data_IF_983838487327
#
_entry.id   IF_983838487327
#
_cell.length_a   1.000
_cell.length_b   1.000
_cell.length_c   1.000
_cell.angle_alpha   90.00
_cell.angle_beta   90.00
_cell.angle_gamma   90.00
#
_symmetry.space_group_name_H-M   'P 1'
#
loop_
_entity.id
_entity.type
_entity.pdbx_description
1 polymer ?
2 non-polymer ?
3 water ?
#
# COMPACT_ATOMS: atom_id res chain seq x y z
N UNK A 17 5.96 -45.22 1.74
CA UNK A 17 6.11 -44.05 0.85
C UNK A 17 6.92 -44.34 -0.42
N UNK A 18 6.60 -43.61 -1.53
CA UNK A 18 7.29 -43.75 -2.82
C UNK A 18 8.54 -42.86 -2.89
N UNK A 19 9.71 -43.49 -2.83
CA UNK A 19 10.99 -42.80 -2.92
C UNK A 19 11.26 -42.55 -4.40
N UNK A 20 10.60 -41.51 -4.93
CA UNK A 20 10.66 -41.00 -6.30
C UNK A 20 10.66 -39.46 -6.22
N UNK A 21 11.43 -38.80 -7.09
CA UNK A 21 11.53 -37.34 -7.07
C UNK A 21 10.83 -36.69 -8.25
N UNK A 22 10.25 -35.53 -8.00
CA UNK A 22 9.56 -34.74 -9.00
C UNK A 22 10.56 -33.82 -9.70
N UNK A 23 10.55 -33.84 -11.02
CA UNK A 23 11.41 -33.00 -11.83
C UNK A 23 10.84 -31.62 -11.95
N UNK A 24 11.70 -30.60 -11.87
CA UNK A 24 11.28 -29.19 -11.99
C UNK A 24 12.40 -28.30 -12.47
N UNK A 25 12.05 -27.23 -13.20
CA UNK A 25 13.00 -26.23 -13.67
C UNK A 25 12.88 -25.06 -12.71
N UNK A 26 13.76 -25.03 -11.71
CA UNK A 26 13.78 -24.00 -10.66
C UNK A 26 14.45 -22.70 -11.13
N UNK A 27 14.01 -21.56 -10.57
CA UNK A 27 14.54 -20.22 -10.81
C UNK A 27 15.67 -19.93 -9.82
N UNK A 28 16.59 -19.07 -10.24
CA UNK A 28 17.74 -18.64 -9.45
C UNK A 28 18.13 -17.22 -9.85
N UNK A 29 18.89 -16.46 -9.02
CA UNK A 29 19.20 -15.06 -9.38
C UNK A 29 19.94 -14.84 -10.72
N UNK A 30 20.65 -15.87 -11.25
CA UNK A 30 21.39 -15.76 -12.52
C UNK A 30 20.48 -15.75 -13.77
N UNK A 31 19.15 -15.92 -13.60
CA UNK A 31 18.20 -15.89 -14.72
C UNK A 31 17.65 -14.46 -14.90
N UNK A 32 18.13 -13.53 -14.06
CA UNK A 32 17.68 -12.14 -14.05
C UNK A 32 18.88 -11.24 -14.24
N UNK A 33 18.87 -10.47 -15.32
CA UNK A 33 19.93 -9.52 -15.65
C UNK A 33 19.66 -8.22 -14.88
N UNK A 34 20.70 -7.67 -14.26
CA UNK A 34 20.63 -6.44 -13.49
C UNK A 34 20.71 -5.23 -14.41
N UNK A 35 19.70 -4.36 -14.36
CA UNK A 35 19.63 -3.19 -15.23
C UNK A 35 20.02 -1.89 -14.51
N UNK A 36 19.44 -1.64 -13.34
CA UNK A 36 19.73 -0.47 -12.50
C UNK A 36 19.23 -0.68 -11.09
N UNK A 37 19.78 0.08 -10.12
CA UNK A 37 19.35 0.06 -8.72
C UNK A 37 18.20 1.07 -8.62
N UNK A 38 16.99 0.60 -8.27
CA UNK A 38 15.80 1.43 -8.15
C UNK A 38 15.70 2.11 -6.79
N UNK A 39 16.25 1.46 -5.76
CA UNK A 39 16.22 1.94 -4.38
C UNK A 39 16.96 1.03 -3.41
N UNK A 40 17.08 1.49 -2.16
CA UNK A 40 17.78 0.82 -1.06
C UNK A 40 17.19 1.29 0.27
N UNK A 41 17.38 0.50 1.31
CA UNK A 41 16.91 0.82 2.66
C UNK A 41 17.24 -0.24 3.69
N UNK A 42 16.57 -0.17 4.87
CA UNK A 42 16.70 -1.10 5.99
C UNK A 42 16.29 -2.51 5.58
N UNK A 43 15.26 -2.60 4.72
CA UNK A 43 14.73 -3.84 4.14
C UNK A 43 15.76 -4.56 3.23
N UNK A 44 16.61 -3.79 2.56
CA UNK A 44 17.59 -4.33 1.63
C UNK A 44 17.78 -3.45 0.43
N UNK A 45 17.81 -4.04 -0.76
CA UNK A 45 18.05 -3.32 -2.02
C UNK A 45 17.06 -3.78 -3.10
N UNK A 46 16.59 -2.85 -3.94
CA UNK A 46 15.66 -3.10 -5.06
C UNK A 46 16.35 -2.77 -6.39
N UNK A 47 16.28 -3.71 -7.35
CA UNK A 47 16.85 -3.56 -8.68
C UNK A 47 15.78 -3.70 -9.74
N UNK A 48 16.01 -3.05 -10.89
CA UNK A 48 15.18 -3.28 -12.06
C UNK A 48 15.92 -4.43 -12.76
N UNK A 49 15.21 -5.53 -13.03
CA UNK A 49 15.81 -6.72 -13.66
C UNK A 49 15.11 -7.11 -14.97
N UNK A 50 15.81 -7.86 -15.83
CA UNK A 50 15.27 -8.37 -17.08
C UNK A 50 15.46 -9.88 -17.07
N UNK A 51 14.34 -10.63 -17.07
CA UNK A 51 14.37 -12.11 -17.13
C UNK A 51 15.07 -12.54 -18.42
N UNK A 52 16.08 -13.41 -18.30
CA UNK A 52 16.93 -13.90 -19.40
C UNK A 52 16.34 -15.14 -20.08
N UNK A 53 15.93 -16.14 -19.28
CA UNK A 53 15.44 -17.45 -19.72
C UNK A 53 13.92 -17.62 -19.54
N UNK A 54 13.38 -18.68 -20.15
CA UNK A 54 11.98 -19.07 -20.00
C UNK A 54 10.96 -18.41 -20.90
N UNK A 55 9.68 -18.73 -20.66
CA UNK A 55 8.52 -18.21 -21.39
C UNK A 55 8.38 -16.69 -21.21
N UNK A 56 8.89 -16.16 -20.07
CA UNK A 56 8.88 -14.74 -19.74
C UNK A 56 10.27 -14.09 -19.96
N UNK A 57 11.02 -14.55 -20.96
CA UNK A 57 12.33 -13.96 -21.26
C UNK A 57 12.08 -12.58 -21.86
N UNK A 58 12.90 -11.56 -21.46
CA UNK A 58 12.85 -10.15 -21.85
C UNK A 58 11.91 -9.31 -20.98
N UNK A 59 11.06 -9.97 -20.14
CA UNK A 59 10.15 -9.32 -19.23
C UNK A 59 10.94 -8.58 -18.13
N UNK A 60 10.47 -7.38 -17.76
CA UNK A 60 11.05 -6.51 -16.73
C UNK A 60 10.35 -6.72 -15.38
N UNK A 61 11.11 -6.67 -14.28
CA UNK A 61 10.60 -6.86 -12.91
C UNK A 61 11.38 -6.04 -11.91
N UNK A 62 10.82 -5.89 -10.71
CA UNK A 62 11.50 -5.27 -9.58
C UNK A 62 11.97 -6.46 -8.73
N UNK A 63 13.27 -6.48 -8.37
CA UNK A 63 13.88 -7.55 -7.58
C UNK A 63 14.36 -6.98 -6.26
N UNK A 64 13.70 -7.38 -5.15
CA UNK A 64 14.04 -6.97 -3.79
C UNK A 64 14.94 -8.05 -3.16
N UNK A 65 16.18 -7.68 -2.81
CA UNK A 65 17.21 -8.57 -2.26
C UNK A 65 17.50 -8.23 -0.80
N UNK A 66 17.38 -9.22 0.10
CA UNK A 66 17.61 -9.06 1.54
C UNK A 66 18.76 -9.97 1.96
N UNK A 67 19.84 -9.39 2.54
CA UNK A 67 21.01 -10.15 3.01
C UNK A 67 20.65 -10.82 4.31
N UNK A 68 20.83 -12.15 4.39
CA UNK A 68 20.53 -12.96 5.56
C UNK A 68 21.35 -12.58 6.82
N UNK A 69 22.56 -12.00 6.65
CA UNK A 69 23.43 -11.52 7.74
C UNK A 69 22.95 -10.15 8.31
N UNK A 70 22.42 -9.27 7.42
CA UNK A 70 21.83 -7.95 7.74
C UNK A 70 20.30 -8.19 7.83
N UNK A 71 19.89 -9.12 8.74
CA UNK A 71 18.52 -9.56 8.92
C UNK A 71 18.31 -10.10 10.34
N UNK A 72 17.42 -9.43 11.08
CA UNK A 72 17.04 -9.81 12.45
C UNK A 72 16.00 -10.93 12.36
N UNK A 73 15.68 -11.57 13.50
CA UNK A 73 14.65 -12.62 13.55
C UNK A 73 13.31 -12.03 13.08
N UNK A 74 12.95 -10.82 13.58
CA UNK A 74 11.72 -10.09 13.21
C UNK A 74 11.65 -9.78 11.72
N UNK A 75 12.81 -9.46 11.11
CA UNK A 75 12.95 -9.16 9.68
C UNK A 75 12.69 -10.41 8.86
N UNK A 76 13.24 -11.58 9.29
CA UNK A 76 13.07 -12.87 8.63
C UNK A 76 11.62 -13.34 8.69
N UNK A 77 10.96 -13.19 9.88
CA UNK A 77 9.56 -13.52 10.12
C UNK A 77 8.64 -12.68 9.20
N UNK A 78 8.91 -11.36 9.11
CA UNK A 78 8.20 -10.38 8.29
C UNK A 78 8.24 -10.69 6.80
N UNK A 79 9.43 -11.04 6.25
CA UNK A 79 9.64 -11.36 4.84
C UNK A 79 8.88 -12.62 4.44
N UNK A 80 8.89 -13.64 5.32
CA UNK A 80 8.19 -14.90 5.09
C UNK A 80 6.68 -14.62 5.01
N UNK A 81 6.18 -13.73 5.91
CA UNK A 81 4.77 -13.33 5.97
C UNK A 81 4.32 -12.59 4.70
N UNK A 82 5.15 -11.63 4.20
CA UNK A 82 4.85 -10.87 2.99
C UNK A 82 4.73 -11.78 1.78
N UNK A 83 5.67 -12.75 1.65
CA UNK A 83 5.73 -13.74 0.58
C UNK A 83 4.45 -14.59 0.60
N UNK A 84 4.09 -15.15 1.79
CA UNK A 84 2.91 -15.99 2.01
C UNK A 84 1.63 -15.23 1.72
N UNK A 85 1.57 -13.92 2.11
CA UNK A 85 0.38 -13.09 1.83
C UNK A 85 0.27 -12.85 0.32
N UNK A 86 1.37 -12.44 -0.34
CA UNK A 86 1.41 -12.18 -1.79
C UNK A 86 1.02 -13.37 -2.66
N UNK A 87 1.35 -14.61 -2.21
CA UNK A 87 1.03 -15.87 -2.89
C UNK A 87 -0.51 -16.12 -2.84
N UNK A 88 -1.17 -15.63 -1.79
CA UNK A 88 -2.60 -15.72 -1.48
C UNK A 88 -3.47 -14.61 -2.18
N UNK A 89 -2.87 -13.46 -2.51
CA UNK A 89 -3.57 -12.32 -3.11
C UNK A 89 -3.50 -12.27 -4.66
N UNK A 90 -4.66 -11.99 -5.29
CA UNK A 90 -4.82 -11.73 -6.71
C UNK A 90 -5.88 -10.62 -6.86
N UNK A 91 -5.40 -9.39 -7.03
CA UNK A 91 -6.24 -8.20 -7.15
C UNK A 91 -5.65 -7.22 -8.18
N UNK A 92 -6.48 -6.49 -8.96
CA UNK A 92 -5.88 -5.55 -9.93
C UNK A 92 -5.10 -4.38 -9.32
N UNK A 93 -5.33 -4.02 -8.01
CA UNK A 93 -4.68 -2.85 -7.40
C UNK A 93 -3.67 -3.19 -6.29
N UNK A 94 -3.16 -4.44 -6.29
CA UNK A 94 -2.13 -4.93 -5.37
C UNK A 94 -0.98 -5.52 -6.17
N UNK A 95 0.26 -5.21 -5.76
CA UNK A 95 1.48 -5.77 -6.39
C UNK A 95 1.45 -7.29 -6.43
N UNK A 96 1.86 -7.85 -7.57
CA UNK A 96 1.96 -9.26 -7.80
C UNK A 96 3.42 -9.74 -7.56
N UNK A 97 3.56 -10.89 -6.88
CA UNK A 97 4.81 -11.63 -6.65
C UNK A 97 4.87 -12.68 -7.76
N UNK A 98 5.94 -12.66 -8.57
CA UNK A 98 6.15 -13.60 -9.67
C UNK A 98 7.07 -14.74 -9.27
N UNK A 99 8.10 -14.45 -8.44
CA UNK A 99 9.05 -15.44 -7.96
C UNK A 99 9.50 -15.12 -6.55
N UNK A 100 9.94 -16.17 -5.85
CA UNK A 100 10.58 -16.12 -4.54
C UNK A 100 11.61 -17.29 -4.49
N UNK A 101 12.86 -16.97 -4.20
CA UNK A 101 13.93 -17.95 -4.05
C UNK A 101 15.00 -17.44 -3.08
N UNK A 102 15.94 -18.32 -2.70
CA UNK A 102 17.02 -17.98 -1.77
C UNK A 102 18.33 -18.65 -2.09
N UNK A 103 19.42 -18.04 -1.63
CA UNK A 103 20.78 -18.57 -1.71
C UNK A 103 21.24 -18.77 -0.27
N UNK A 104 22.51 -19.12 -0.06
CA UNK A 104 23.05 -19.33 1.29
C UNK A 104 23.01 -18.01 2.08
N UNK A 105 23.34 -16.90 1.41
CA UNK A 105 23.38 -15.58 2.02
C UNK A 105 22.35 -14.54 1.62
N UNK A 106 21.41 -14.85 0.70
CA UNK A 106 20.41 -13.85 0.27
C UNK A 106 18.99 -14.39 0.04
N UNK A 107 17.99 -13.48 0.15
CA UNK A 107 16.57 -13.73 -0.09
C UNK A 107 16.11 -12.82 -1.23
N UNK A 108 15.37 -13.37 -2.21
CA UNK A 108 14.90 -12.66 -3.41
C UNK A 108 13.39 -12.74 -3.61
N UNK A 109 12.79 -11.57 -3.89
CA UNK A 109 11.39 -11.44 -4.24
C UNK A 109 11.33 -10.74 -5.58
N UNK A 110 10.65 -11.37 -6.55
CA UNK A 110 10.54 -10.84 -7.91
C UNK A 110 9.12 -10.35 -8.10
N UNK A 111 8.94 -9.02 -8.05
CA UNK A 111 7.63 -8.40 -8.11
C UNK A 111 7.40 -7.63 -9.40
N UNK A 112 6.18 -7.10 -9.58
CA UNK A 112 5.83 -6.26 -10.73
C UNK A 112 6.75 -5.05 -10.77
N UNK A 113 7.10 -4.64 -11.98
CA UNK A 113 7.85 -3.41 -12.20
C UNK A 113 6.81 -2.34 -12.56
N UNK A 114 6.76 -1.27 -11.74
CA UNK A 114 5.81 -0.17 -11.89
C UNK A 114 6.53 1.10 -12.29
N UNK A 115 6.32 1.52 -13.55
CA UNK A 115 7.01 2.65 -14.17
C UNK A 115 6.48 4.04 -13.84
N UNK A 116 5.29 4.11 -13.26
CA UNK A 116 4.63 5.39 -12.98
C UNK A 116 5.00 6.18 -11.75
N UNK A 117 6.00 5.74 -10.99
CA UNK A 117 6.40 6.37 -9.73
C UNK A 117 5.47 6.05 -8.57
N UNK A 118 5.48 6.90 -7.52
CA UNK A 118 4.64 6.73 -6.33
C UNK A 118 3.75 7.94 -6.07
N UNK A 119 2.76 7.82 -5.15
CA UNK A 119 1.85 8.93 -4.82
C UNK A 119 2.54 10.05 -4.06
N UNK A 120 3.53 9.71 -3.24
CA UNK A 120 4.30 10.69 -2.48
C UNK A 120 5.17 11.59 -3.40
N UNK A 121 5.87 11.00 -4.39
CA UNK A 121 6.67 11.78 -5.34
C UNK A 121 5.75 12.75 -6.10
N UNK A 122 4.56 12.26 -6.50
CA UNK A 122 3.58 13.05 -7.23
C UNK A 122 2.98 14.14 -6.34
N UNK A 123 2.63 13.81 -5.07
CA UNK A 123 2.11 14.78 -4.11
C UNK A 123 3.10 15.91 -3.88
N UNK A 124 4.39 15.59 -3.67
CA UNK A 124 5.43 16.60 -3.45
C UNK A 124 5.58 17.61 -4.61
N UNK A 125 5.35 17.17 -5.87
CA UNK A 125 5.44 18.05 -7.03
C UNK A 125 4.21 18.94 -7.17
N UNK A 126 3.01 18.35 -7.08
CA UNK A 126 1.71 19.02 -7.20
C UNK A 126 1.31 19.78 -5.93
N UNK A 127 1.95 19.49 -4.76
CA UNK A 127 1.66 20.03 -3.42
C UNK A 127 0.35 19.41 -2.86
N UNK A 128 -0.71 19.36 -3.71
CA UNK A 128 -2.03 18.82 -3.37
C UNK A 128 -2.70 18.35 -4.66
N UNK A 129 -3.68 17.44 -4.53
CA UNK A 129 -4.44 16.88 -5.65
C UNK A 129 -5.85 17.41 -5.67
N UNK A 130 -6.50 17.30 -6.84
CA UNK A 130 -7.90 17.66 -7.05
C UNK A 130 -8.80 16.63 -6.36
N UNK A 131 -10.09 16.95 -6.11
CA UNK A 131 -11.01 15.96 -5.55
C UNK A 131 -11.22 14.84 -6.56
N UNK A 132 -11.17 15.15 -7.88
CA UNK A 132 -11.30 14.18 -8.97
C UNK A 132 -10.22 13.09 -8.88
N UNK A 133 -8.96 13.47 -8.64
CA UNK A 133 -7.84 12.53 -8.50
C UNK A 133 -7.90 11.75 -7.21
N UNK A 134 -8.19 12.44 -6.08
CA UNK A 134 -8.30 11.83 -4.75
C UNK A 134 -9.42 10.80 -4.75
N UNK A 135 -10.57 11.15 -5.34
CA UNK A 135 -11.73 10.27 -5.53
C UNK A 135 -11.30 9.01 -6.33
N UNK A 136 -10.49 9.15 -7.41
CA UNK A 136 -10.02 8.03 -8.22
C UNK A 136 -9.01 7.13 -7.47
N UNK A 137 -7.99 7.74 -6.85
CA UNK A 137 -6.97 7.01 -6.10
C UNK A 137 -7.55 6.27 -4.89
N UNK A 138 -8.41 6.95 -4.09
CA UNK A 138 -9.03 6.34 -2.92
C UNK A 138 -10.03 5.25 -3.28
N UNK A 139 -10.77 5.39 -4.38
CA UNK A 139 -11.74 4.37 -4.79
C UNK A 139 -11.02 3.03 -5.15
N UNK A 140 -9.90 3.09 -5.90
CA UNK A 140 -9.07 1.91 -6.25
C UNK A 140 -8.47 1.32 -5.00
N UNK A 141 -7.98 2.19 -4.08
CA UNK A 141 -7.43 1.80 -2.79
C UNK A 141 -8.49 1.12 -1.91
N UNK A 142 -9.70 1.65 -1.85
CA UNK A 142 -10.76 1.07 -1.02
C UNK A 142 -11.02 -0.40 -1.42
N UNK A 143 -10.99 -0.68 -2.74
CA UNK A 143 -11.14 -2.02 -3.32
C UNK A 143 -9.99 -2.93 -2.90
N UNK A 144 -8.76 -2.42 -2.97
CA UNK A 144 -7.55 -3.13 -2.58
C UNK A 144 -7.61 -3.51 -1.07
N UNK A 145 -7.96 -2.53 -0.21
CA UNK A 145 -8.09 -2.75 1.25
C UNK A 145 -9.16 -3.74 1.62
N UNK A 146 -10.35 -3.64 1.00
CA UNK A 146 -11.43 -4.55 1.28
C UNK A 146 -11.10 -5.98 0.88
N UNK A 147 -10.42 -6.19 -0.28
CA UNK A 147 -9.94 -7.51 -0.72
C UNK A 147 -9.00 -8.13 0.35
N UNK A 148 -8.06 -7.32 0.90
CA UNK A 148 -7.14 -7.74 1.97
C UNK A 148 -7.91 -8.15 3.22
N UNK A 149 -8.95 -7.37 3.59
CA UNK A 149 -9.80 -7.64 4.75
C UNK A 149 -10.57 -8.93 4.62
N UNK A 150 -11.00 -9.27 3.38
CA UNK A 150 -11.72 -10.51 3.06
C UNK A 150 -10.85 -11.77 3.28
N UNK A 151 -9.51 -11.58 3.41
CA UNK A 151 -8.55 -12.65 3.64
C UNK A 151 -7.89 -12.58 5.04
N UNK A 152 -8.43 -11.71 5.92
CA UNK A 152 -7.92 -11.48 7.27
C UNK A 152 -6.60 -10.74 7.34
N UNK A 153 -6.34 -9.85 6.35
CA UNK A 153 -5.13 -9.06 6.23
C UNK A 153 -5.43 -7.57 6.47
N UNK A 154 -4.50 -6.90 7.14
CA UNK A 154 -4.53 -5.47 7.41
C UNK A 154 -3.26 -4.79 6.81
N UNK A 155 -3.28 -3.46 6.63
CA UNK A 155 -2.16 -2.71 6.09
C UNK A 155 -1.63 -1.80 7.18
N UNK A 156 -0.50 -2.17 7.76
CA UNK A 156 0.09 -1.50 8.92
C UNK A 156 0.79 -0.16 8.65
N UNK A 157 0.98 0.23 7.37
CA UNK A 157 1.68 1.46 7.02
C UNK A 157 1.18 2.06 5.70
N UNK A 158 -0.03 2.66 5.73
CA UNK A 158 -0.71 3.19 4.54
C UNK A 158 -0.29 4.64 4.12
N UNK A 159 1.02 4.85 4.00
CA UNK A 159 1.65 6.10 3.57
C UNK A 159 1.66 6.19 2.02
N UNK A 160 1.68 7.41 1.43
CA UNK A 160 1.68 7.52 -0.05
C UNK A 160 2.91 6.91 -0.78
N UNK A 161 4.02 6.68 -0.07
CA UNK A 161 5.24 6.05 -0.65
C UNK A 161 4.98 4.58 -0.98
N UNK A 162 4.06 3.96 -0.22
CA UNK A 162 3.66 2.56 -0.35
C UNK A 162 2.61 2.32 -1.45
N UNK A 163 2.20 3.37 -2.17
CA UNK A 163 1.27 3.26 -3.30
C UNK A 163 1.99 3.71 -4.57
N UNK A 164 2.31 2.76 -5.44
CA UNK A 164 2.96 3.08 -6.70
C UNK A 164 1.89 3.22 -7.79
N UNK A 165 2.27 3.71 -8.97
CA UNK A 165 1.40 3.86 -10.13
C UNK A 165 1.98 3.04 -11.27
N UNK A 166 1.13 2.53 -12.17
CA UNK A 166 1.60 1.76 -13.33
C UNK A 166 1.65 2.67 -14.59
N UNK A 167 2.06 2.13 -15.76
CA UNK A 167 2.16 2.90 -17.01
C UNK A 167 0.88 3.70 -17.32
N UNK A 168 -0.31 3.07 -17.13
CA UNK A 168 -1.62 3.69 -17.35
C UNK A 168 -1.93 4.78 -16.33
N UNK A 169 -1.52 4.56 -15.09
CA UNK A 169 -1.79 5.47 -13.99
C UNK A 169 -2.70 4.88 -12.93
N UNK A 170 -2.93 3.55 -13.03
CA UNK A 170 -3.72 2.82 -12.04
C UNK A 170 -2.81 2.56 -10.85
N UNK A 171 -3.38 2.50 -9.66
CA UNK A 171 -2.59 2.31 -8.46
C UNK A 171 -2.17 0.84 -8.27
N UNK A 172 -1.07 0.65 -7.54
CA UNK A 172 -0.58 -0.65 -7.11
C UNK A 172 -0.09 -0.51 -5.69
N UNK A 173 -0.84 -1.11 -4.76
CA UNK A 173 -0.48 -1.12 -3.36
C UNK A 173 0.69 -2.09 -3.18
N UNK A 174 1.78 -1.61 -2.53
CA UNK A 174 2.98 -2.43 -2.30
C UNK A 174 2.76 -3.39 -1.14
N UNK A 175 3.65 -4.38 -0.99
CA UNK A 175 3.62 -5.39 0.05
C UNK A 175 4.19 -4.92 1.40
N UNK A 176 4.99 -3.82 1.40
CA UNK A 176 5.70 -3.27 2.57
C UNK A 176 4.88 -3.14 3.86
N UNK A 177 3.57 -2.96 3.76
CA UNK A 177 2.72 -2.83 4.94
C UNK A 177 1.82 -4.01 5.26
N UNK A 178 1.89 -5.09 4.44
CA UNK A 178 1.04 -6.27 4.58
C UNK A 178 1.25 -7.07 5.88
N UNK A 179 0.21 -7.17 6.72
CA UNK A 179 0.27 -7.98 7.94
C UNK A 179 -1.03 -8.74 8.18
N UNK A 180 -0.94 -9.93 8.78
CA UNK A 180 -2.11 -10.74 9.09
C UNK A 180 -2.68 -10.27 10.41
N UNK A 181 -3.99 -10.03 10.46
CA UNK A 181 -4.70 -9.50 11.64
C UNK A 181 -4.59 -10.42 12.89
N UNK A 182 -4.61 -11.75 12.70
CA UNK A 182 -4.47 -12.74 13.79
C UNK A 182 -3.08 -12.67 14.47
N UNK A 183 -2.00 -12.60 13.66
CA UNK A 183 -0.59 -12.50 14.06
C UNK A 183 -0.33 -11.16 14.79
N UNK A 184 -0.79 -10.04 14.19
CA UNK A 184 -0.69 -8.68 14.70
C UNK A 184 -1.37 -8.52 16.09
N UNK A 185 -2.52 -9.21 16.31
CA UNK A 185 -3.27 -9.20 17.57
C UNK A 185 -2.51 -9.88 18.74
N UNK A 186 -1.76 -10.95 18.45
CA UNK A 186 -0.97 -11.70 19.45
C UNK A 186 0.33 -10.99 19.84
N UNK A 187 0.90 -10.19 18.91
CA UNK A 187 2.17 -9.47 19.09
C UNK A 187 2.03 -7.99 19.49
N UNK A 188 0.81 -7.41 19.40
CA UNK A 188 0.46 -5.99 19.67
C UNK A 188 1.13 -5.36 20.94
N UNK A 189 1.36 -6.18 22.00
CA UNK A 189 1.96 -5.80 23.29
C UNK A 189 3.47 -5.59 23.22
N UNK A 190 4.16 -6.30 22.29
CA UNK A 190 5.61 -6.25 22.08
C UNK A 190 6.01 -5.71 20.68
N UNK A 191 5.00 -5.24 19.89
CA UNK A 191 5.19 -4.72 18.54
C UNK A 191 4.58 -3.33 18.30
N UNK A 192 5.45 -2.34 17.96
CA UNK A 192 5.09 -0.96 17.65
C UNK A 192 5.74 -0.51 16.34
N UNK A 193 5.06 -0.77 15.19
CA UNK A 193 5.53 -0.52 13.81
C UNK A 193 4.67 0.46 13.05
N UNK A 194 5.31 1.12 12.09
CA UNK A 194 4.64 2.00 11.14
C UNK A 194 4.97 3.45 11.32
N UNK A 195 4.34 4.28 10.49
CA UNK A 195 4.51 5.72 10.51
C UNK A 195 3.44 6.29 11.44
N UNK A 196 3.89 6.92 12.54
CA UNK A 196 3.10 7.53 13.61
C UNK A 196 1.93 8.38 13.12
N UNK A 197 2.16 9.29 12.17
CA UNK A 197 1.15 10.21 11.61
C UNK A 197 -0.10 9.51 11.03
N UNK A 198 0.04 8.25 10.59
CA UNK A 198 -1.03 7.47 9.97
C UNK A 198 -1.74 6.53 10.91
N UNK A 199 -1.25 6.40 12.16
CA UNK A 199 -1.81 5.51 13.17
C UNK A 199 -3.12 5.96 13.77
N UNK A 200 -4.08 5.02 13.87
CA UNK A 200 -5.39 5.24 14.49
C UNK A 200 -5.21 5.41 15.99
N UNK A 201 -6.14 6.11 16.72
CA UNK A 201 -5.97 6.23 18.19
C UNK A 201 -5.68 4.90 18.92
N UNK A 202 -6.42 3.81 18.58
CA UNK A 202 -6.30 2.47 19.18
C UNK A 202 -4.95 1.81 18.88
N UNK A 203 -4.32 2.17 17.74
CA UNK A 203 -2.98 1.70 17.39
C UNK A 203 -1.94 2.43 18.31
N UNK A 204 -2.03 3.77 18.42
CA UNK A 204 -1.21 4.61 19.33
C UNK A 204 -1.31 4.07 20.79
N UNK A 205 -2.53 3.66 21.22
CA UNK A 205 -2.75 3.15 22.58
C UNK A 205 -2.57 1.61 22.70
N UNK A 206 -2.04 0.96 21.65
CA UNK A 206 -1.67 -0.46 21.62
C UNK A 206 -2.82 -1.43 21.85
N UNK A 207 -4.06 -1.04 21.47
CA UNK A 207 -5.29 -1.85 21.65
C UNK A 207 -5.49 -2.84 20.49
N UNK A 208 -4.67 -2.71 19.45
CA UNK A 208 -4.68 -3.60 18.29
C UNK A 208 -4.98 -2.92 16.96
N UNK A 209 -4.40 -3.45 15.87
CA UNK A 209 -4.63 -2.98 14.50
C UNK A 209 -5.68 -3.86 13.80
N UNK A 210 -6.91 -3.37 13.87
CA UNK A 210 -8.13 -3.94 13.30
C UNK A 210 -8.29 -3.38 11.88
N UNK A 211 -9.29 -3.89 11.12
CA UNK A 211 -9.68 -3.41 9.78
C UNK A 211 -10.12 -1.94 9.89
N UNK A 212 -10.72 -1.59 11.05
CA UNK A 212 -11.15 -0.24 11.36
C UNK A 212 -9.97 0.71 11.42
N UNK A 213 -8.79 0.23 11.87
CA UNK A 213 -7.55 1.04 11.88
C UNK A 213 -7.08 1.38 10.44
N UNK A 214 -7.34 0.50 9.46
CA UNK A 214 -7.00 0.72 8.05
C UNK A 214 -7.84 1.87 7.46
N UNK A 215 -9.14 1.97 7.88
CA UNK A 215 -10.03 3.03 7.40
C UNK A 215 -9.71 4.39 8.02
N UNK A 216 -9.09 4.46 9.23
CA UNK A 216 -8.60 5.72 9.80
C UNK A 216 -7.39 6.19 8.93
N UNK A 217 -6.38 5.31 8.67
CA UNK A 217 -5.19 5.62 7.83
C UNK A 217 -5.59 6.06 6.43
N UNK A 218 -6.68 5.46 5.89
CA UNK A 218 -7.29 5.78 4.61
C UNK A 218 -7.75 7.28 4.61
N UNK A 219 -8.32 7.76 5.72
CA UNK A 219 -8.72 9.15 5.92
C UNK A 219 -7.56 10.11 6.09
N UNK A 220 -6.47 9.65 6.73
CA UNK A 220 -5.22 10.43 6.92
C UNK A 220 -4.63 10.71 5.54
N UNK A 221 -4.54 9.69 4.71
CA UNK A 221 -4.04 9.77 3.34
C UNK A 221 -4.93 10.71 2.46
N UNK A 222 -6.25 10.61 2.63
CA UNK A 222 -7.24 11.49 1.98
C UNK A 222 -6.94 12.94 2.37
N UNK A 223 -6.84 13.23 3.67
CA UNK A 223 -6.58 14.57 4.17
C UNK A 223 -5.25 15.13 3.62
N UNK A 224 -4.21 14.33 3.65
CA UNK A 224 -2.90 14.74 3.14
C UNK A 224 -2.89 15.04 1.65
N UNK A 225 -3.55 14.22 0.82
CA UNK A 225 -3.61 14.42 -0.63
C UNK A 225 -4.42 15.65 -1.03
N UNK A 226 -5.50 15.95 -0.28
CA UNK A 226 -6.39 17.09 -0.55
C UNK A 226 -5.88 18.46 -0.08
N UNK A 227 -5.14 18.48 1.04
CA UNK A 227 -4.68 19.70 1.71
C UNK A 227 -3.16 19.93 1.61
N UNK A 228 -2.42 18.85 1.32
CA UNK A 228 -0.96 18.90 1.28
C UNK A 228 -0.30 18.75 2.63
N UNK A 229 -1.09 18.61 3.72
CA UNK A 229 -0.54 18.45 5.09
C UNK A 229 -1.19 17.28 5.84
N UNK A 230 -0.53 16.78 6.89
CA UNK A 230 -1.05 15.72 7.73
C UNK A 230 -2.01 16.30 8.80
N UNK A 231 -3.16 15.62 9.06
CA UNK A 231 -4.15 16.20 10.01
C UNK A 231 -3.70 16.28 11.47
N UNK A 232 -2.98 15.25 11.97
CA UNK A 232 -2.51 15.17 13.34
C UNK A 232 -1.02 14.99 13.29
N UNK A 233 -0.29 16.07 13.61
CA UNK A 233 1.17 16.11 13.64
C UNK A 233 1.66 17.22 14.58
N UNK A 234 2.56 16.86 15.49
CA UNK A 234 3.17 17.77 16.46
C UNK A 234 4.65 18.03 16.19
N UNK A 235 5.33 18.68 17.16
CA UNK A 235 6.76 19.02 17.08
C UNK A 235 7.68 17.79 17.17
N UNK A 236 7.14 16.64 17.63
CA UNK A 236 7.85 15.35 17.81
C UNK A 236 6.85 14.15 17.81
N UNK A 237 7.37 12.90 17.86
CA UNK A 237 6.58 11.64 17.93
C UNK A 237 5.54 11.68 19.07
N UNK A 238 5.97 12.05 20.28
CA UNK A 238 5.17 12.13 21.50
C UNK A 238 3.96 13.05 21.31
N UNK A 239 4.18 14.25 20.75
CA UNK A 239 3.14 15.23 20.52
C UNK A 239 2.15 14.79 19.46
N UNK A 240 2.61 14.16 18.38
CA UNK A 240 1.76 13.64 17.30
C UNK A 240 0.77 12.62 17.86
N UNK A 241 1.26 11.68 18.68
CA UNK A 241 0.50 10.62 19.34
C UNK A 241 -0.63 11.19 20.23
N UNK A 242 -0.32 12.21 21.06
CA UNK A 242 -1.29 12.86 21.94
C UNK A 242 -2.35 13.57 21.13
N UNK A 243 -1.95 14.19 19.99
CA UNK A 243 -2.81 14.88 19.03
C UNK A 243 -3.77 13.93 18.34
N UNK A 244 -3.31 12.73 17.92
CA UNK A 244 -4.15 11.65 17.36
C UNK A 244 -5.25 11.25 18.39
N UNK A 245 -4.86 11.12 19.68
CA UNK A 245 -5.76 10.73 20.79
C UNK A 245 -6.80 11.81 21.19
N UNK A 246 -6.41 13.09 21.25
CA UNK A 246 -7.35 14.19 21.59
C UNK A 246 -8.29 14.43 20.40
N UNK A 247 -7.73 14.27 19.17
CA UNK A 247 -8.32 14.34 17.83
C UNK A 247 -9.21 15.60 17.52
N UNK A 248 -8.84 16.82 17.98
CA UNK A 248 -9.68 18.03 17.75
C UNK A 248 -9.33 18.79 16.43
N UNK A 249 -9.67 18.15 15.29
CA UNK A 249 -9.36 18.60 13.93
C UNK A 249 -10.26 19.70 13.30
N UNK A 250 -9.61 20.75 12.82
CA UNK A 250 -10.23 21.83 12.07
C UNK A 250 -10.23 21.44 10.61
N UNK A 251 -11.39 21.50 9.99
CA UNK A 251 -11.55 21.07 8.61
C UNK A 251 -11.29 22.19 7.58
N UNK A 252 -10.23 22.13 6.72
CA UNK A 252 -10.04 23.19 5.71
C UNK A 252 -11.33 23.42 4.90
N UNK A 253 -11.72 24.72 4.71
CA UNK A 253 -12.98 25.11 4.10
C UNK A 253 -12.94 25.22 2.58
N UNK A 254 -11.82 24.86 1.94
CA UNK A 254 -11.75 24.79 0.48
C UNK A 254 -12.19 23.37 0.04
N UNK A 255 -12.37 22.46 1.04
CA UNK A 255 -12.81 21.08 0.84
C UNK A 255 -14.31 21.10 0.66
N UNK A 256 -14.82 20.24 -0.24
CA UNK A 256 -16.24 20.12 -0.52
C UNK A 256 -16.98 19.54 0.70
N UNK A 257 -18.30 19.80 0.87
CA UNK A 257 -19.03 19.22 2.03
C UNK A 257 -18.93 17.69 2.09
N UNK A 258 -18.92 17.04 0.90
CA UNK A 258 -18.78 15.60 0.70
C UNK A 258 -17.45 15.08 1.23
N UNK A 259 -16.33 15.78 0.90
CA UNK A 259 -14.99 15.45 1.38
C UNK A 259 -14.94 15.60 2.90
N UNK A 260 -15.46 16.74 3.45
CA UNK A 260 -15.55 17.02 4.90
C UNK A 260 -16.34 15.97 5.70
N UNK A 261 -17.51 15.53 5.15
CA UNK A 261 -18.40 14.50 5.74
C UNK A 261 -17.68 13.16 5.84
N UNK A 262 -17.06 12.70 4.71
CA UNK A 262 -16.30 11.47 4.66
C UNK A 262 -15.17 11.47 5.68
N UNK A 263 -14.40 12.58 5.76
CA UNK A 263 -13.29 12.76 6.70
C UNK A 263 -13.74 12.65 8.18
N UNK A 264 -14.89 13.26 8.53
CA UNK A 264 -15.51 13.23 9.87
C UNK A 264 -15.90 11.79 10.27
N UNK A 265 -16.52 11.06 9.33
CA UNK A 265 -16.98 9.69 9.51
C UNK A 265 -15.79 8.71 9.68
N UNK A 266 -14.67 8.98 8.96
CA UNK A 266 -13.45 8.17 9.06
C UNK A 266 -12.62 8.52 10.31
N UNK A 267 -12.65 9.78 10.76
CA UNK A 267 -11.85 10.23 11.92
C UNK A 267 -12.60 10.10 13.26
N UNK A 268 -13.44 9.07 13.40
CA UNK A 268 -14.14 8.73 14.62
C UNK A 268 -13.18 7.89 15.47
N UNK A 269 -12.87 8.36 16.71
CA UNK A 269 -11.93 7.73 17.63
C UNK A 269 -12.31 6.32 18.12
N UNK A 270 -13.61 6.02 18.25
CA UNK A 270 -14.10 4.70 18.67
C UNK A 270 -14.10 3.85 17.40
N UNK A 271 -13.21 2.81 17.27
CA UNK A 271 -13.15 2.04 16.02
C UNK A 271 -14.49 1.45 15.55
N UNK A 272 -15.38 1.10 16.49
CA UNK A 272 -16.71 0.53 16.24
C UNK A 272 -17.67 1.46 15.50
N UNK A 273 -17.50 2.79 15.66
CA UNK A 273 -18.36 3.83 15.07
C UNK A 273 -17.81 4.45 13.76
N UNK A 274 -16.57 4.11 13.42
CA UNK A 274 -15.86 4.59 12.23
C UNK A 274 -16.48 3.99 10.96
N UNK A 275 -16.62 4.80 9.87
CA UNK A 275 -17.16 4.37 8.58
C UNK A 275 -16.40 3.14 8.07
N UNK A 276 -17.15 2.06 7.82
CA UNK A 276 -16.60 0.79 7.36
C UNK A 276 -16.65 -0.32 8.38
N UNK A 277 -16.86 0.04 9.68
CA UNK A 277 -16.94 -0.88 10.81
C UNK A 277 -18.35 -1.42 11.04
N UNK A 278 -19.31 -0.89 10.32
CA UNK A 278 -20.71 -1.29 10.45
C UNK A 278 -21.04 -2.60 9.77
N UNK A 279 -22.35 -2.93 9.72
CA UNK A 279 -22.77 -4.21 9.11
C UNK A 279 -22.47 -4.34 7.62
N UNK A 280 -22.66 -3.25 6.83
CA UNK A 280 -22.44 -3.25 5.38
C UNK A 280 -20.96 -3.30 5.00
N UNK A 281 -20.10 -2.98 5.97
CA UNK A 281 -18.66 -2.98 5.82
C UNK A 281 -18.22 -1.89 4.88
N UNK A 282 -17.50 -2.29 3.81
CA UNK A 282 -16.97 -1.38 2.79
C UNK A 282 -18.10 -0.65 2.02
N UNK A 283 -19.32 -1.22 2.01
CA UNK A 283 -20.48 -0.60 1.35
C UNK A 283 -20.81 0.75 1.94
N UNK A 284 -20.44 0.98 3.22
CA UNK A 284 -20.62 2.25 3.95
C UNK A 284 -19.70 3.32 3.33
N UNK A 285 -18.50 2.91 2.88
CA UNK A 285 -17.52 3.79 2.22
C UNK A 285 -17.93 3.96 0.75
N UNK A 286 -18.21 2.85 0.06
CA UNK A 286 -18.61 2.86 -1.34
C UNK A 286 -19.83 3.74 -1.63
N UNK A 287 -20.88 3.66 -0.77
CA UNK A 287 -22.12 4.39 -0.94
C UNK A 287 -22.07 5.84 -0.38
N UNK A 288 -20.88 6.28 0.11
CA UNK A 288 -20.75 7.65 0.59
C UNK A 288 -20.89 8.60 -0.62
N UNK A 289 -21.42 9.82 -0.37
CA UNK A 289 -21.67 10.85 -1.37
C UNK A 289 -20.41 11.33 -2.07
N UNK A 290 -19.23 11.25 -1.39
CA UNK A 290 -17.94 11.62 -1.99
C UNK A 290 -17.62 10.77 -3.22
N UNK A 291 -18.05 9.49 -3.23
CA UNK A 291 -17.81 8.54 -4.32
C UNK A 291 -19.03 8.29 -5.26
N UNK A 292 -20.04 9.17 -5.26
CA UNK A 292 -21.26 9.00 -6.07
C UNK A 292 -21.04 8.89 -7.61
N UNK A 293 -19.93 9.44 -8.13
CA UNK A 293 -19.62 9.38 -9.57
C UNK A 293 -18.82 8.14 -9.96
N UNK A 294 -18.50 7.28 -8.97
CA UNK A 294 -17.72 6.06 -9.18
C UNK A 294 -18.61 4.88 -9.48
N UNK A 295 -18.31 4.18 -10.59
CA UNK A 295 -18.92 2.93 -11.03
C UNK A 295 -17.90 1.91 -10.52
N UNK A 296 -18.21 1.25 -9.39
CA UNK A 296 -17.28 0.34 -8.72
C UNK A 296 -16.97 -0.94 -9.51
N UNK A 297 -17.90 -1.39 -10.37
CA UNK A 297 -17.66 -2.57 -11.19
C UNK A 297 -16.71 -2.26 -12.34
N UNK A 298 -16.90 -1.09 -13.02
CA UNK A 298 -16.06 -0.62 -14.11
C UNK A 298 -14.64 -0.30 -13.60
N UNK A 299 -14.54 0.26 -12.38
CA UNK A 299 -13.28 0.61 -11.72
C UNK A 299 -12.43 -0.61 -11.48
N UNK A 300 -13.05 -1.70 -10.94
CA UNK A 300 -12.41 -2.98 -10.66
C UNK A 300 -11.90 -3.59 -11.97
N UNK A 301 -12.71 -3.50 -13.04
CA UNK A 301 -12.35 -4.03 -14.37
C UNK A 301 -11.34 -3.13 -15.10
N UNK A 302 -10.77 -2.13 -14.40
CA UNK A 302 -9.77 -1.16 -14.91
C UNK A 302 -10.28 -0.43 -16.19
N UNK A 303 -11.62 -0.25 -16.28
CA UNK A 303 -12.31 0.40 -17.39
C UNK A 303 -12.40 1.92 -17.19
N UNK A 304 -11.97 2.42 -16.03
CA UNK A 304 -12.02 3.84 -15.72
C UNK A 304 -10.66 4.48 -16.02
N UNK A 305 -10.67 5.53 -16.84
CA UNK A 305 -9.48 6.25 -17.25
C UNK A 305 -8.89 7.05 -16.10
N UNK A 306 -7.60 6.81 -15.77
CA UNK A 306 -6.98 7.58 -14.68
C UNK A 306 -6.92 9.07 -15.03
N UNK A 307 -7.42 9.99 -14.15
CA UNK A 307 -7.36 11.42 -14.49
C UNK A 307 -5.95 11.92 -14.77
N UNK A 308 -4.93 11.29 -14.17
CA UNK A 308 -3.54 11.60 -14.43
C UNK A 308 -2.90 10.40 -15.11
N UNK A 309 -1.89 10.64 -15.94
CA UNK A 309 -1.17 9.57 -16.63
C UNK A 309 0.33 9.87 -16.58
N UNK A 310 1.16 8.91 -16.12
CA UNK A 310 2.63 9.13 -16.10
C UNK A 310 3.27 9.18 -17.50
N UNK A 311 4.62 9.27 -17.56
CA UNK A 311 5.47 9.35 -18.76
C UNK A 311 5.42 8.08 -19.62
N UNK A 318 14.76 14.64 -33.47
CA UNK A 318 13.63 15.38 -32.89
C UNK A 318 13.70 16.88 -33.23
N UNK A 319 14.92 17.45 -33.48
CA UNK A 319 15.08 18.85 -33.91
C UNK A 319 15.01 18.96 -35.44
N UNK A 320 15.53 17.95 -36.15
CA UNK A 320 15.55 17.92 -37.60
C UNK A 320 14.16 18.14 -38.25
N UNK A 321 14.13 18.91 -39.36
CA UNK A 321 12.96 19.24 -40.16
C UNK A 321 13.37 19.62 -41.59
N UNK A 322 12.53 19.26 -42.58
CA UNK A 322 12.74 19.60 -43.98
C UNK A 322 11.41 19.59 -44.76
N UNK A 323 11.33 20.16 -46.01
CA UNK A 323 10.07 20.13 -46.76
C UNK A 323 9.71 18.74 -47.34
#
# INVERSE_FOLDING_TARGET
GPNPQTEEVSIKEIAITHHVKEGHEKADPSQFELLKVLGQGSFGKVFLVKKISGSDARQLYAMKVLKKATLKVRDRVRTKMERDILVEVNHPFIVKLHYAFQTEGKLYLILDFLRGGDLFTRLSKEVMFTEEDVKFYLAELALALDHLHSLGIIYRDLKPENILLDEEGHIKLTDFGLSKESIDHEKKAYSFCGTVEYMAPEVVNRRGHTQSADWWSFGVLMFEMLTGTLPFQGKDRKETMTMILKAKLGMPQFLSPEAQSLLRMLFKRNPANRLGAGPDGVEEIKRHSFFSTIDWNKLYRREIHPPFKPATGRPEDTFYFDP
#
